data_IF_626600741682
#
_entry.id   IF_626600741682
#
_cell.length_a   1.000
_cell.length_b   1.000
_cell.length_c   1.000
_cell.angle_alpha   90.00
_cell.angle_beta   90.00
_cell.angle_gamma   90.00
#
_symmetry.space_group_name_H-M   'P 1'
#
loop_
_entity.id
_entity.type
_entity.pdbx_description
1 polymer ?
#
# COMPACT_ATOMS: atom_id res chain seq x y z
N UNK A 1 -1.78 3.89 -22.96
CA UNK A 1 -2.93 3.86 -22.12
C UNK A 1 -2.22 4.59 -21.37
N UNK A 2 -2.92 5.39 -20.87
CA UNK A 2 -2.20 6.64 -19.59
C UNK A 2 -3.23 6.00 -18.30
N UNK A 3 -2.68 5.41 -17.48
CA UNK A 3 -3.22 4.84 -15.88
C UNK A 3 -3.72 5.65 -15.34
N UNK A 4 -5.09 6.00 -15.52
CA UNK A 4 -5.25 6.66 -14.72
C UNK A 4 -5.09 6.08 -13.34
N UNK A 5 -5.00 6.90 -12.00
CA UNK A 5 -5.01 7.11 -10.81
C UNK A 5 -6.24 5.98 -10.32
N UNK A 6 -6.08 5.00 -10.20
CA UNK A 6 -6.70 4.03 -9.10
C UNK A 6 -6.91 5.06 -7.93
N UNK A 7 -8.35 5.14 -7.67
CA UNK A 7 -9.40 5.54 -6.60
C UNK A 7 -8.26 5.06 -4.87
N UNK A 8 -7.69 3.92 -4.91
CA UNK A 8 -6.65 4.13 -3.80
C UNK A 8 -5.60 4.51 -4.06
N UNK A 9 -4.76 4.53 -4.94
CA UNK A 9 -3.53 6.03 -5.35
C UNK A 9 -3.85 7.01 -5.14
N UNK A 10 -5.49 7.81 -5.28
CA UNK A 10 -5.64 9.34 -4.81
C UNK A 10 -6.07 9.27 -3.34
N UNK A 11 -6.67 7.71 -2.85
CA UNK A 11 -7.13 8.35 -1.66
C UNK A 11 -5.51 8.01 -0.93
N UNK A 12 -4.40 7.57 -1.10
CA UNK A 12 -3.28 7.11 -0.71
C UNK A 12 -2.20 8.73 -0.76
N UNK A 13 -2.66 9.36 -1.83
CA UNK A 13 -2.16 10.78 -1.91
C UNK A 13 -2.35 11.92 -1.27
N UNK A 14 -4.05 11.66 -0.66
CA UNK A 14 -4.64 12.82 0.10
C UNK A 14 -4.46 12.13 1.40
N UNK A 15 -4.14 11.07 2.19
CA UNK A 15 -3.91 11.04 3.66
C UNK A 15 -2.65 10.96 3.68
N UNK A 16 -1.61 10.98 2.87
CA UNK A 16 -0.33 11.76 2.91
C UNK A 16 -0.34 12.74 2.81
N UNK A 17 -0.68 14.16 1.92
CA UNK A 17 -0.84 15.20 1.98
C UNK A 17 -1.39 15.50 3.49
N UNK A 18 -2.73 15.25 4.35
CA UNK A 18 -3.14 15.34 5.10
C UNK A 18 -2.22 15.18 6.48
N UNK A 19 -1.37 14.28 6.44
CA UNK A 19 -0.36 13.91 7.39
C UNK A 19 0.69 14.94 7.12
N UNK A 20 1.02 15.55 6.27
CA UNK A 20 2.22 16.43 6.51
C UNK A 20 1.70 17.75 6.29
N UNK A 21 0.47 18.00 6.33
CA UNK A 21 -0.59 19.59 7.04
C UNK A 21 -0.54 18.83 8.51
N UNK A 22 -0.97 18.35 8.93
CA UNK A 22 -1.06 17.90 10.27
C UNK A 22 -0.17 18.28 10.97
N UNK A 23 0.95 17.73 10.73
CA UNK A 23 2.46 17.55 11.13
C UNK A 23 3.05 19.48 11.26
N UNK A 24 2.64 19.72 10.30
CA UNK A 24 2.63 21.29 10.08
C UNK A 24 2.35 21.76 10.93
N UNK A 25 1.00 22.11 11.00
CA UNK A 25 0.33 22.38 12.05
C UNK A 25 0.64 22.34 13.67
N UNK A 26 0.90 21.09 13.84
CA UNK A 26 1.52 20.56 15.29
C UNK A 26 2.93 21.55 15.68
N UNK A 27 3.59 21.58 14.42
CA UNK A 27 4.63 22.32 14.80
C UNK A 27 4.25 23.65 14.86
N UNK A 28 3.30 24.64 14.06
CA UNK A 28 2.57 25.81 14.60
C UNK A 28 2.04 25.62 15.72
N UNK A 29 1.23 25.05 16.14
CA UNK A 29 0.92 25.00 17.47
C UNK A 29 1.95 25.15 19.02
N UNK A 30 2.81 24.42 18.52
CA UNK A 30 3.92 24.51 19.74
C UNK A 30 4.69 25.82 19.86
N UNK A 31 4.69 26.31 18.54
CA UNK A 31 5.17 27.66 18.06
C UNK A 31 4.37 28.64 18.98
N UNK A 32 3.34 28.74 18.60
CA UNK A 32 2.30 29.98 19.16
C UNK A 32 1.98 29.49 20.43
N UNK A 33 2.35 28.07 21.28
CA UNK A 33 2.13 27.99 22.30
C UNK A 33 3.09 28.28 23.60
N UNK A 34 4.57 28.49 22.60
CA UNK A 34 5.76 29.25 23.31
C UNK A 34 5.37 30.73 23.09
N UNK A 35 5.17 31.35 22.12
CA UNK A 35 4.57 32.61 22.24
C UNK A 35 3.34 33.19 23.04
N UNK A 36 2.33 32.14 23.36
CA UNK A 36 1.81 32.55 24.60
C UNK A 36 2.58 32.42 25.81
N UNK A 37 3.25 31.41 25.74
CA UNK A 37 4.21 31.88 27.42
C UNK A 37 4.81 32.89 27.52
N UNK A 38 5.07 33.36 26.33
CA UNK A 38 6.11 34.56 26.51
C UNK A 38 4.98 35.98 26.71
N UNK A 39 4.09 35.86 26.39
CA UNK A 39 3.13 36.57 26.22
C UNK A 39 2.40 36.91 27.49
N UNK A 40 2.17 35.52 28.19
CA UNK A 40 1.49 35.82 29.30
C UNK A 40 2.44 36.20 30.73
N UNK A 41 3.57 36.08 30.41
CA UNK A 41 5.01 36.88 31.42
C UNK A 41 5.19 38.39 30.87
N UNK A 42 4.78 38.73 29.79
CA UNK A 42 4.62 40.62 29.17
C UNK A 42 3.45 41.00 29.56
N UNK A 43 2.83 40.27 29.72
CA UNK A 43 1.21 40.99 30.35
C UNK A 43 1.52 41.29 31.99
N UNK A 44 2.30 39.91 32.52
CA UNK A 44 2.34 40.23 33.99
C UNK A 44 3.03 41.20 34.29
N UNK A 45 3.93 41.85 33.59
CA UNK A 45 4.88 42.98 33.48
C UNK A 45 4.20 44.52 32.33
N UNK A 46 2.74 44.38 32.61
CA UNK A 46 2.15 44.99 32.29
C UNK A 46 2.39 45.72 30.57
N UNK A 47 2.96 45.09 29.62
CA UNK A 47 2.43 45.14 28.30
C UNK A 47 1.70 44.17 27.63
N UNK A 48 0.85 44.82 26.55
CA UNK A 48 -0.11 43.73 25.72
C UNK A 48 0.40 42.91 24.78
N UNK A 49 -0.27 41.79 25.24
CA UNK A 49 -0.12 40.96 24.33
C UNK A 49 -0.42 41.56 22.49
N UNK A 50 0.89 41.38 21.48
CA UNK A 50 0.97 41.14 20.22
C UNK A 50 -0.76 41.30 19.70
N UNK A 51 -1.07 41.65 18.28
CA UNK A 51 -2.29 41.40 17.70
C UNK A 51 -1.82 40.11 16.51
N UNK A 52 -0.72 40.47 16.48
CA UNK A 52 -0.06 38.89 15.41
C UNK A 52 -0.48 38.15 16.03
N UNK A 53 -0.21 37.41 17.64
CA UNK A 53 -0.34 36.70 18.10
C UNK A 53 -1.90 36.18 18.68
N UNK A 54 -2.56 37.17 17.96
CA UNK A 54 -4.38 36.83 18.11
C UNK A 54 -4.47 36.18 17.16
N UNK A 55 -4.02 36.89 15.46
CA UNK A 55 -4.69 36.51 14.29
C UNK A 55 -3.72 35.33 14.02
N UNK A 56 -2.65 34.92 14.44
CA UNK A 56 -1.81 33.48 14.50
C UNK A 56 -2.81 32.34 15.26
N UNK A 57 -3.26 32.37 15.97
CA UNK A 57 -3.96 31.28 16.82
C UNK A 57 -5.43 31.27 16.29
N UNK A 58 -6.20 31.98 15.36
CA UNK A 58 -7.25 32.41 14.80
C UNK A 58 -6.94 31.24 13.24
N UNK A 59 -5.83 31.67 12.71
CA UNK A 59 -5.30 30.84 11.07
C UNK A 59 -5.24 29.84 11.91
N UNK A 60 -4.77 28.96 12.53
CA UNK A 60 -4.17 27.66 13.50
C UNK A 60 -5.81 26.78 13.51
N UNK A 61 -6.62 27.81 14.11
CA UNK A 61 -7.79 27.40 14.52
C UNK A 61 -8.62 27.03 13.46
N UNK A 62 -8.55 27.64 12.10
CA UNK A 62 -9.10 27.61 10.87
C UNK A 62 -8.36 26.58 10.03
N UNK A 63 -7.21 26.32 10.15
CA UNK A 63 -6.47 25.84 9.72
C UNK A 63 -6.73 23.94 10.29
N UNK A 64 -6.67 23.89 11.66
CA UNK A 64 -7.51 22.42 12.29
C UNK A 64 -8.39 22.40 11.83
N UNK A 65 -9.87 23.20 11.70
CA UNK A 65 -10.98 22.52 11.50
C UNK A 65 -10.69 22.46 10.03
N UNK A 66 -10.18 22.99 9.15
CA UNK A 66 -10.16 22.62 7.70
C UNK A 66 -9.78 21.30 7.01
N UNK A 67 -8.39 20.82 8.35
CA UNK A 67 -8.10 19.50 8.12
C UNK A 67 -8.52 18.79 9.02
N UNK A 68 -9.59 18.67 9.70
CA UNK A 68 -10.63 17.83 10.50
C UNK A 68 -11.57 17.65 9.41
N UNK A 69 -12.29 18.27 9.27
CA UNK A 69 -13.32 17.93 7.97
C UNK A 69 -13.10 17.15 7.07
N UNK A 70 -11.68 17.54 6.51
CA UNK A 70 -11.31 16.88 5.39
C UNK A 70 -10.54 15.43 5.92
N UNK A 71 -10.42 15.21 7.26
CA UNK A 71 -9.75 14.15 7.44
C UNK A 71 -11.28 13.49 7.88
N UNK A 72 -12.29 13.57 8.32
CA UNK A 72 -13.86 13.37 8.16
C UNK A 72 -14.22 12.29 6.88
N UNK A 73 -14.02 13.30 6.01
CA UNK A 73 -14.51 13.23 4.60
C UNK A 73 -13.77 11.88 4.02
N UNK A 74 -12.29 12.04 4.13
CA UNK A 74 -11.70 11.08 3.69
C UNK A 74 -11.74 9.55 4.17
N UNK A 75 -12.31 9.19 5.61
CA UNK A 75 -12.07 8.43 6.27
C UNK A 75 -13.81 8.17 6.29
N UNK A 76 -14.49 8.38 5.54
CA UNK A 76 -15.75 7.54 5.41
C UNK A 76 -16.96 8.54 6.51
N UNK A 77 -17.20 9.41 6.83
CA UNK A 77 -17.57 10.51 7.62
C UNK A 77 -17.64 9.84 9.30
N UNK A 78 -16.39 9.12 9.06
CA UNK A 78 -16.48 8.01 10.94
C UNK A 78 -16.35 9.65 12.06
N UNK A 79 -16.75 9.65 12.73
CA UNK A 79 -16.50 10.86 14.22
C UNK A 79 -15.31 10.79 14.47
N UNK A 80 -14.60 11.72 14.07
CA UNK A 80 -13.27 12.34 15.02
C UNK A 80 -13.00 13.10 15.57
N UNK A 81 -12.70 12.75 17.03
CA UNK A 81 -12.44 13.68 17.78
C UNK A 81 -11.33 14.99 17.65
N UNK A 82 -11.54 16.05 17.70
CA UNK A 82 -11.41 17.39 17.20
C UNK A 82 -10.17 17.50 17.98
N UNK A 83 -9.26 17.14 18.35
CA UNK A 83 -7.88 16.89 18.92
C UNK A 83 -6.73 16.52 17.72
N UNK A 84 -6.03 17.35 17.07
CA UNK A 84 -4.73 16.86 16.57
C UNK A 84 -3.98 15.77 16.23
N UNK A 85 -3.81 15.17 17.82
CA UNK A 85 -3.22 13.78 17.58
C UNK A 85 -4.05 12.72 17.76
N UNK A 86 -5.56 12.92 17.66
CA UNK A 86 -6.24 12.01 17.65
C UNK A 86 -6.93 12.04 15.85
N UNK A 87 -6.58 12.83 15.08
CA UNK A 87 -6.82 12.95 14.16
C UNK A 87 -5.61 12.45 13.35
N UNK A 88 -4.18 12.58 13.38
CA UNK A 88 -3.23 12.85 12.90
C UNK A 88 -2.85 10.82 13.30
N UNK A 89 -3.93 10.36 14.44
CA UNK A 89 -3.48 8.45 14.81
C UNK A 89 -4.55 8.14 13.58
N UNK A 90 -5.59 8.75 13.42
CA UNK A 90 -7.13 8.46 12.22
C UNK A 90 -6.21 8.22 11.13
N UNK A 91 -5.40 9.18 10.41
CA UNK A 91 -5.11 8.88 9.15
C UNK A 91 -3.82 8.23 8.99
N UNK A 92 -2.90 7.73 10.23
CA UNK A 92 -1.98 6.82 10.04
C UNK A 92 -2.91 5.35 10.10
N UNK A 93 -3.67 5.48 10.82
CA UNK A 93 -4.71 3.72 10.77
C UNK A 93 -4.33 3.63 9.21
N UNK A 94 -5.76 5.18 9.05
CA UNK A 94 -6.26 4.62 7.96
C UNK A 94 -4.82 4.58 6.57
N UNK A 95 -4.13 5.08 6.17
CA UNK A 95 -3.41 4.92 5.65
C UNK A 95 -2.27 3.37 5.57
N UNK A 96 -2.11 3.26 6.85
CA UNK A 96 -1.19 1.33 6.92
C UNK A 96 -2.67 0.24 6.32
N UNK A 97 -4.10 0.48 6.44
CA UNK A 97 -5.26 0.14 5.77
C UNK A 97 -4.94 0.02 4.44
N UNK A 98 -5.45 1.32 3.92
CA UNK A 98 -4.47 1.72 2.06
C UNK A 98 -3.21 0.63 1.89
N UNK A 99 -2.26 0.56 2.39
CA UNK A 99 -0.82 0.00 1.86
C UNK A 99 -1.23 -1.72 2.18
N UNK A 100 -1.98 -1.83 3.02
CA UNK A 100 -2.52 -3.42 3.15
C UNK A 100 -3.26 -3.79 2.12
N UNK A 101 -4.22 -3.22 1.76
CA UNK A 101 -4.71 -3.44 0.89
C UNK A 101 -4.30 -3.67 -0.63
N UNK A 102 -3.60 -2.67 -0.98
CA UNK A 102 -2.58 -2.21 -2.22
C UNK A 102 -1.65 -4.05 -2.16
N UNK A 103 -1.20 -4.03 -1.04
CA UNK A 103 -0.60 -5.33 -0.97
C UNK A 103 -1.25 -6.45 -1.10
N UNK A 104 -2.40 -6.38 -0.16
CA UNK A 104 -3.07 -8.07 -1.17
C UNK A 104 -3.79 -7.76 -2.19
N UNK A 105 -4.11 -6.95 -2.62
CA UNK A 105 -4.38 -6.59 -4.34
C UNK A 105 -3.21 -6.99 -5.76
N UNK A 106 -2.07 -6.65 -5.26
CA UNK A 106 -0.77 -7.34 -5.48
C UNK A 106 -0.85 -8.69 -5.53
N UNK A 107 -0.91 -8.94 -4.39
CA UNK A 107 -0.60 -11.08 -4.55
C UNK A 107 -1.87 -11.36 -5.30
N UNK A 108 -3.42 -10.97 -4.70
CA UNK A 108 -4.34 -11.58 -5.75
C UNK A 108 -4.20 -11.37 -6.90
N UNK A 109 -3.59 -10.14 -7.87
CA UNK A 109 -3.19 -10.21 -9.50
C UNK A 109 -2.48 -11.29 -9.45
N UNK A 110 -1.30 -11.78 -8.42
CA UNK A 110 -0.38 -12.28 -9.23
C UNK A 110 -0.93 -13.95 -9.42
N UNK A 111 -1.87 -13.95 -8.02
CA UNK A 111 -2.57 -15.63 -8.15
C UNK A 111 -3.43 -15.65 -9.12
N UNK A 112 -3.84 -14.85 -9.58
CA UNK A 112 -4.61 -14.88 -10.63
C UNK A 112 -4.15 -15.02 -12.27
N UNK A 113 -3.28 -14.70 -12.56
CA UNK A 113 -2.34 -14.47 -13.15
C UNK A 113 -1.55 -15.92 -13.37
N UNK A 114 -1.47 -16.99 -12.15
CA UNK A 114 -0.81 -18.08 -12.01
C UNK A 114 -1.97 -19.32 -12.24
N UNK A 115 -3.37 -18.73 -12.33
CA UNK A 115 -4.69 -19.61 -12.29
C UNK A 115 -4.79 -19.62 -13.53
N UNK A 116 -4.35 -18.63 -14.37
CA UNK A 116 -4.84 -18.42 -15.80
C UNK A 116 -3.88 -19.02 -16.87
N UNK A 117 -2.74 -19.02 -16.40
CA UNK A 117 -1.80 -19.58 -16.94
C UNK A 117 -1.99 -20.73 -18.03
N UNK A 118 -1.94 -21.08 -19.46
CA UNK A 118 -1.98 -22.02 -20.36
C UNK A 118 -0.87 -22.47 -20.69
N UNK A 119 -1.33 -24.47 -21.02
CA UNK A 119 -0.01 -25.29 -21.85
C UNK A 119 -0.43 -25.41 -23.06
N UNK A 120 0.67 -25.39 -24.04
CA UNK A 120 0.64 -25.54 -25.14
C UNK A 120 0.31 -26.89 -25.53
N UNK A 121 0.65 -27.79 -24.68
CA UNK A 121 1.00 -29.27 -25.12
C UNK A 121 0.27 -30.19 -25.74
N UNK A 122 -1.38 -29.73 -26.00
CA UNK A 122 -2.45 -31.09 -26.41
C UNK A 122 -3.27 -31.83 -25.62
N UNK A 123 -2.16 -32.23 -24.90
CA UNK A 123 -2.48 -33.11 -23.88
C UNK A 123 -2.52 -32.30 -22.55
N UNK A 124 -3.38 -32.61 -21.23
CA UNK A 124 -3.66 -32.54 -20.19
C UNK A 124 -2.08 -32.41 -18.78
N UNK A 125 -1.77 -31.42 -18.46
CA UNK A 125 -0.48 -31.09 -18.22
C UNK A 125 -0.77 -31.07 -16.49
N UNK A 126 -0.94 -32.12 -15.99
CA UNK A 126 -1.28 -32.46 -14.36
C UNK A 126 -0.15 -31.09 -13.53
N UNK A 127 1.30 -31.32 -13.75
CA UNK A 127 1.67 -30.27 -12.75
C UNK A 127 1.35 -28.52 -12.83
N UNK A 128 0.48 -28.44 -14.26
CA UNK A 128 0.31 -26.73 -13.87
C UNK A 128 -1.20 -26.60 -13.86
N UNK A 129 -2.00 -27.86 -13.65
CA UNK A 129 -3.81 -28.14 -13.06
C UNK A 129 -3.30 -27.63 -11.69
N UNK A 130 -2.17 -28.54 -10.49
CA UNK A 130 -2.01 -28.46 -9.81
C UNK A 130 -1.69 -27.06 -8.96
N UNK A 131 -0.54 -26.55 -9.77
CA UNK A 131 -0.46 -24.95 -9.39
C UNK A 131 -1.50 -23.93 -9.28
N UNK A 132 -2.26 -24.34 -10.38
CA UNK A 132 -3.52 -23.85 -10.56
C UNK A 132 -4.67 -23.89 -9.35
N UNK A 133 -4.26 -24.94 -9.12
CA UNK A 133 -5.55 -25.06 -8.09
C UNK A 133 -4.92 -24.71 -6.72
N UNK A 134 -3.79 -24.47 -6.28
CA UNK A 134 -3.24 -24.33 -5.28
C UNK A 134 -2.56 -22.58 -4.89
N UNK A 135 -3.35 -21.61 -6.29
CA UNK A 135 -3.52 -20.48 -6.57
C UNK A 135 -4.78 -20.55 -6.30
N UNK A 136 -5.56 -20.80 -7.13
CA UNK A 136 -7.17 -20.96 -6.68
C UNK A 136 -7.64 -20.65 -5.15
N UNK A 137 -7.02 -22.17 -4.60
CA UNK A 137 -6.90 -21.92 -3.04
C UNK A 137 -6.38 -20.87 -2.11
N UNK A 138 -5.41 -20.34 -2.85
CA UNK A 138 -4.47 -19.03 -1.98
C UNK A 138 -6.05 -17.96 -2.35
N UNK A 139 -6.28 -17.49 -3.47
CA UNK A 139 -7.35 -16.74 -3.67
C UNK A 139 -8.53 -16.56 -2.89
N UNK A 140 -9.40 -17.89 -2.44
CA UNK A 140 -10.13 -17.96 -1.86
C UNK A 140 -9.82 -17.68 -0.06
N UNK A 141 -8.80 -18.38 0.45
CA UNK A 141 -8.35 -18.37 1.49
C UNK A 141 -8.39 -16.26 2.26
N UNK A 142 -7.23 -15.55 1.04
CA UNK A 142 -7.31 -14.43 1.18
C UNK A 142 -8.66 -13.41 1.03
N UNK A 143 -9.38 -14.32 -0.24
CA UNK A 143 -11.60 -13.23 0.21
C UNK A 143 -11.82 -13.76 1.64
N UNK A 144 -11.50 -14.19 2.24
CA UNK A 144 -12.21 -15.29 3.61
C UNK A 144 -10.99 -14.53 4.93
N UNK A 145 -9.75 -14.38 4.60
CA UNK A 145 -8.88 -13.44 5.17
C UNK A 145 -8.49 -12.11 4.80
N UNK A 146 -8.68 -11.20 5.54
CA UNK A 146 -8.19 -10.18 5.20
C UNK A 146 -6.53 -9.45 6.17
N UNK A 147 -5.68 -10.67 6.27
CA UNK A 147 -4.56 -9.58 7.91
C UNK A 147 -3.80 -10.68 6.39
N UNK A 148 -2.69 -9.82 6.73
CA UNK A 148 -1.29 -9.68 5.92
C UNK A 148 -0.29 -10.62 5.89
N UNK A 149 -0.65 -12.67 5.60
CA UNK A 149 0.59 -13.04 6.13
C UNK A 149 1.58 -13.34 5.38
N UNK A 150 2.49 -14.22 5.88
CA UNK A 150 3.77 -14.22 5.36
C UNK A 150 3.55 -14.90 3.73
N UNK A 151 2.99 -15.22 3.30
CA UNK A 151 2.60 -15.95 1.44
C UNK A 151 2.17 -14.54 1.01
N UNK A 152 1.39 -13.87 1.64
CA UNK A 152 0.67 -12.37 1.06
C UNK A 152 1.57 -11.33 0.31
N UNK A 153 2.81 -11.51 1.75
CA UNK A 153 3.71 -10.38 1.61
C UNK A 153 4.75 -10.97 0.41
N UNK A 154 5.19 -12.09 0.04
CA UNK A 154 6.02 -12.40 -0.58
C UNK A 154 5.44 -13.04 -1.76
N UNK A 155 4.24 -12.75 -1.68
CA UNK A 155 3.44 -12.78 -3.68
C UNK A 155 3.49 -11.29 -3.85
N UNK A 156 3.34 -10.04 -2.55
CA UNK A 156 3.65 -8.54 -3.16
C UNK A 156 4.81 -8.15 -3.56
N UNK A 157 5.55 -9.08 -2.98
CA UNK A 157 7.21 -7.83 -2.92
C UNK A 157 7.46 -9.41 -4.08
N UNK A 158 7.31 -9.92 -4.84
CA UNK A 158 8.02 -10.60 -5.97
C UNK A 158 8.70 -11.82 -5.33
N UNK A 159 8.92 -12.47 -3.96
CA UNK A 159 9.98 -13.11 -3.45
C UNK A 159 9.00 -14.99 -3.64
N UNK A 160 7.92 -14.62 -3.91
CA UNK A 160 6.99 -15.74 -3.78
C UNK A 160 7.53 -16.77 -5.40
N UNK A 161 7.67 -18.51 -4.93
CA UNK A 161 8.04 -19.13 -6.12
C UNK A 161 7.09 -18.54 -7.67
N UNK A 162 5.65 -18.40 -6.78
CA UNK A 162 4.56 -17.96 -8.50
C UNK A 162 5.19 -16.70 -9.09
N UNK A 163 5.80 -15.96 -8.75
CA UNK A 163 6.35 -14.54 -9.02
C UNK A 163 7.49 -15.37 -10.35
N UNK A 164 8.63 -16.18 -9.51
CA UNK A 164 9.29 -16.52 -10.03
C UNK A 164 8.97 -17.28 -11.69
N UNK A 165 7.97 -17.91 -11.33
CA UNK A 165 7.30 -19.15 -12.63
C UNK A 165 7.03 -18.01 -13.61
N UNK A 166 5.69 -17.09 -13.06
CA UNK A 166 5.62 -15.99 -14.04
C UNK A 166 6.46 -15.23 -14.78
N UNK A 167 7.30 -14.33 -14.04
CA UNK A 167 8.60 -14.08 -14.47
C UNK A 167 9.36 -14.86 -15.57
N UNK A 168 9.39 -16.37 -15.29
CA UNK A 168 10.37 -16.91 -16.37
C UNK A 168 9.38 -16.78 -17.17
N UNK A 169 8.42 -17.14 -17.60
CA UNK A 169 7.53 -17.06 -18.74
C UNK A 169 6.54 -15.51 -19.42
N UNK A 170 7.17 -14.74 -18.47
CA UNK A 170 6.67 -13.76 -19.21
C UNK A 170 7.95 -12.65 -19.27
N UNK A 171 9.16 -12.77 -18.85
CA UNK A 171 10.10 -11.70 -18.84
C UNK A 171 11.01 -12.54 -19.94
N UNK A 172 11.92 -12.10 -21.02
CA UNK A 172 12.43 -12.55 -21.96
C UNK A 172 13.89 -11.19 -21.70
N UNK A 173 13.78 -10.50 -21.04
CA UNK A 173 15.04 -9.58 -20.91
C UNK A 173 15.59 -9.73 -20.04
N UNK A 174 15.52 -10.90 -19.48
CA UNK A 174 16.88 -11.46 -17.77
C UNK A 174 18.22 -11.75 -18.29
N UNK A 175 18.85 -11.14 -17.88
CA UNK A 175 19.94 -11.76 -17.51
C UNK A 175 20.17 -13.43 -17.32
N UNK A 176 21.13 -14.03 -17.97
CA UNK A 176 21.50 -15.09 -18.60
C UNK A 176 21.65 -15.61 -16.73
N UNK A 177 22.17 -14.92 -16.33
CA UNK A 177 22.50 -15.36 -14.25
C UNK A 177 21.24 -15.55 -13.76
N UNK A 178 20.30 -14.39 -14.30
CA UNK A 178 19.37 -14.59 -13.56
C UNK A 178 18.63 -15.55 -13.66
N UNK A 179 18.38 -15.71 -15.28
CA UNK A 179 17.51 -16.67 -15.45
C UNK A 179 17.58 -17.91 -15.02
N UNK A 180 19.15 -18.38 -15.17
CA UNK A 180 19.83 -19.70 -14.46
C UNK A 180 18.79 -19.48 -13.27
N UNK A 181 19.33 -18.43 -12.35
CA UNK A 181 18.61 -18.92 -10.86
C UNK A 181 17.32 -18.87 -11.08
N UNK A 182 16.50 -18.11 -11.61
CA UNK A 182 14.86 -17.95 -11.20
C UNK A 182 14.66 -19.43 -12.03
N UNK A 183 15.18 -20.04 -13.22
CA UNK A 183 14.92 -21.33 -13.29
C UNK A 183 14.95 -22.43 -12.01
N UNK A 184 16.32 -22.31 -11.41
CA UNK A 184 16.69 -23.63 -10.85
C UNK A 184 15.62 -23.27 -9.22
N UNK A 185 15.53 -21.83 -8.75
CA UNK A 185 14.16 -21.98 -8.12
C UNK A 185 12.79 -22.52 -8.18
N UNK A 186 12.41 -21.90 -9.51
CA UNK A 186 11.04 -22.41 -9.97
C UNK A 186 10.83 -23.90 -9.99
N UNK A 187 12.29 -24.82 -10.39
CA UNK A 187 12.55 -26.27 -10.40
C UNK A 187 12.43 -27.09 -8.98
N UNK A 188 13.05 -26.28 -8.30
CA UNK A 188 13.11 -26.62 -6.66
C UNK A 188 11.63 -26.66 -6.24
N UNK A 189 11.28 -25.36 -5.73
CA UNK A 189 9.42 -24.93 -5.24
C UNK A 189 8.63 -25.49 -5.60
N UNK A 190 8.51 -25.39 -7.09
CA UNK A 190 7.24 -25.69 -7.70
C UNK A 190 7.48 -26.75 -8.23
N UNK A 191 8.15 -27.51 -8.67
CA UNK A 191 8.81 -28.82 -9.46
C UNK A 191 9.65 -28.32 -11.47
N UNK A 192 9.94 -29.73 -11.26
CA UNK A 192 11.54 -29.41 -12.72
C UNK A 192 10.07 -28.84 -13.86
N UNK A 193 9.24 -30.51 -13.94
CA UNK A 193 8.76 -30.37 -15.07
C UNK A 193 7.78 -29.34 -15.69
N UNK A 194 7.33 -28.16 -14.21
CA UNK A 194 6.77 -27.12 -14.91
C UNK A 194 7.99 -26.40 -15.24
N UNK A 195 9.12 -26.09 -14.72
CA UNK A 195 10.73 -25.19 -14.82
C UNK A 195 11.07 -25.63 -15.83
N UNK A 196 10.98 -26.26 -16.46
CA UNK A 196 10.97 -27.11 -18.36
C UNK A 196 9.86 -26.70 -19.78
N UNK A 197 8.96 -26.72 -18.84
CA UNK A 197 8.06 -26.40 -19.83
C UNK A 197 7.67 -24.84 -19.99
N UNK A 198 7.70 -24.28 -18.72
CA UNK A 198 7.62 -22.88 -18.67
C UNK A 198 9.55 -22.17 -19.75
N UNK A 199 10.18 -22.71 -19.48
CA UNK A 199 11.59 -22.07 -20.40
C UNK A 199 11.34 -22.76 -21.81
N UNK A 200 10.82 -24.10 -22.37
CA UNK A 200 10.79 -24.27 -23.31
C UNK A 200 9.42 -23.15 -23.87
N UNK A 201 8.50 -22.30 -23.14
CA UNK A 201 7.72 -21.40 -23.36
C UNK A 201 6.41 -22.23 -24.15
N UNK A 202 6.65 -23.69 -23.22
CA UNK A 202 5.54 -24.61 -23.61
C UNK A 202 3.84 -23.73 -22.34
N UNK A 203 4.58 -23.15 -21.78
CA UNK A 203 3.64 -22.58 -20.76
C UNK A 203 3.73 -20.64 -21.26
N UNK A 204 2.61 -20.17 -20.87
CA UNK A 204 2.20 -18.99 -21.49
C UNK A 204 0.77 -18.20 -20.79
N UNK A 205 1.03 -16.86 -20.21
CA UNK A 205 -0.02 -16.05 -19.88
C UNK A 205 -0.92 -15.70 -21.23
N UNK A 206 -1.83 -16.45 -21.16
CA UNK A 206 -3.22 -15.28 -22.29
C UNK A 206 -3.35 -14.25 -22.09
N UNK A 207 -3.16 -13.04 -23.29
CA UNK A 207 -3.06 -11.71 -23.51
C UNK A 207 -4.84 -11.59 -23.21
#
# INVERSE_FOLDING_TARGET
MVATPTEESNKMREVTALLEEGRRLQGRLADLGAALRQAAAELDRGHPPSPELAAGLVEASQAFDGLHERAQRLLGGVPIEPLLPQVLEALEVYRKALEAAALRQKALNVLEQVSSLIYRGGEEFLPLSAVQFDALGLMRQQKENTELNATVLALANGSHAYNLLLKLVTDKGMSNDEWVRVYQQVAQEIGQDLAVAAARGQIYLPE
#
